data_IF_508354646773
#
_entry.id   IF_508354646773
#
_cell.length_a   1.000
_cell.length_b   1.000
_cell.length_c   1.000
_cell.angle_alpha   90.00
_cell.angle_beta   90.00
_cell.angle_gamma   90.00
#
_symmetry.space_group_name_H-M   'P 1'
#
loop_
_entity.id
_entity.type
_entity.pdbx_description
1 polymer ?
#
# COMPACT_ATOMS: atom_id res chain seq x y z
N UNK A 1 0.24 -41.15 49.56
CA UNK A 1 0.87 -40.70 48.30
C UNK A 1 0.39 -41.13 47.46
N UNK A 2 1.01 -39.96 45.84
CA UNK A 2 -0.17 -39.73 45.15
C UNK A 2 0.65 -40.93 44.14
N UNK A 3 -0.39 -41.55 43.03
CA UNK A 3 -0.17 -41.96 41.74
C UNK A 3 0.14 -41.01 41.05
N UNK A 4 1.15 -41.02 39.47
CA UNK A 4 1.08 -40.27 38.54
C UNK A 4 1.08 -40.91 37.54
N UNK A 5 -0.41 -40.38 36.72
CA UNK A 5 -1.25 -40.69 35.38
C UNK A 5 -0.04 -39.49 34.83
N UNK A 6 0.45 -40.20 33.05
CA UNK A 6 0.86 -39.03 32.58
C UNK A 6 -0.24 -39.47 31.68
N UNK A 7 -0.80 -38.38 31.23
CA UNK A 7 -1.68 -38.28 29.95
C UNK A 7 -1.44 -38.28 28.68
N UNK A 8 -2.13 -39.07 27.67
CA UNK A 8 -1.60 -38.92 26.55
C UNK A 8 -2.51 -37.55 25.83
N UNK A 9 -1.78 -36.68 25.08
CA UNK A 9 -2.12 -35.57 24.10
C UNK A 9 -1.75 -36.03 22.56
N UNK A 10 -2.77 -36.64 21.75
CA UNK A 10 -3.11 -36.09 20.74
C UNK A 10 -3.26 -34.74 20.19
N UNK A 11 -2.30 -33.77 19.90
CA UNK A 11 -2.88 -32.74 18.97
C UNK A 11 -2.72 -32.50 17.81
N UNK A 12 -4.09 -33.08 17.54
CA UNK A 12 -4.52 -33.05 15.96
C UNK A 12 -4.32 -31.89 15.63
N UNK A 13 -3.09 -31.88 14.18
CA UNK A 13 -3.33 -30.51 13.69
C UNK A 13 -4.64 -30.51 12.48
N UNK A 14 -5.61 -29.55 13.10
CA UNK A 14 -6.13 -28.71 12.41
C UNK A 14 -5.71 -28.00 11.32
N UNK A 15 -5.87 -28.45 9.97
CA UNK A 15 -5.33 -27.98 8.86
C UNK A 15 -6.88 -27.12 8.66
N UNK A 16 -7.07 -25.76 8.57
CA UNK A 16 -8.11 -25.14 8.18
C UNK A 16 -6.94 -24.71 6.63
N UNK A 17 -8.26 -26.22 5.68
CA UNK A 17 -7.91 -25.41 4.86
C UNK A 17 -9.17 -24.23 4.28
N UNK A 18 -8.90 -23.36 4.17
CA UNK A 18 -9.17 -22.30 4.05
C UNK A 18 -10.40 -22.57 2.63
N UNK A 19 -11.63 -22.84 2.81
CA UNK A 19 -12.60 -22.56 1.51
C UNK A 19 -12.29 -21.67 0.45
N UNK A 20 -11.92 -21.27 -0.66
CA UNK A 20 -11.82 -20.95 -1.33
C UNK A 20 -13.10 -20.45 -2.14
N UNK A 21 -14.48 -19.66 -1.74
CA UNK A 21 -15.32 -19.38 -1.54
C UNK A 21 -15.37 -18.89 -3.27
N UNK A 22 -16.26 -18.40 -4.08
CA UNK A 22 -15.77 -17.76 -5.31
C UNK A 22 -16.80 -16.53 -4.87
N UNK A 23 -15.86 -15.84 -4.41
CA UNK A 23 -16.33 -14.57 -4.11
C UNK A 23 -14.87 -13.47 -4.78
N UNK A 24 -14.70 -12.84 -5.63
CA UNK A 24 -14.02 -11.64 -5.83
C UNK A 24 -12.76 -11.23 -4.51
N UNK A 25 -11.62 -10.49 -4.93
CA UNK A 25 -10.67 -10.98 -3.61
C UNK A 25 -11.55 -9.58 -2.51
N UNK A 26 -11.10 -10.08 -1.34
CA UNK A 26 -11.92 -9.15 -0.47
C UNK A 26 -11.02 -8.03 -0.23
N UNK A 27 -11.85 -7.27 -0.11
CA UNK A 27 -11.45 -5.60 -0.24
C UNK A 27 -10.54 -5.19 1.56
N UNK A 28 -10.59 -5.87 2.13
CA UNK A 28 -9.82 -6.14 3.26
C UNK A 28 -7.90 -6.58 3.24
N UNK A 29 -8.66 -7.73 2.29
CA UNK A 29 -6.51 -8.12 2.00
C UNK A 29 -6.56 -7.24 0.83
N UNK A 30 -7.21 -7.02 -0.01
CA UNK A 30 -6.77 -5.87 -1.26
C UNK A 30 -5.91 -4.97 -0.31
N UNK A 31 -6.32 -4.40 0.34
CA UNK A 31 -5.78 -2.76 1.51
C UNK A 31 -4.56 -3.70 2.16
N UNK A 32 -4.55 -4.80 2.54
CA UNK A 32 -3.45 -5.50 3.77
C UNK A 32 -2.05 -5.62 2.45
N UNK A 33 -2.15 -6.03 1.31
CA UNK A 33 -1.46 -5.92 0.13
C UNK A 33 -1.25 -4.54 -0.26
N UNK A 34 -1.74 -3.85 -0.56
CA UNK A 34 -1.69 -2.32 -0.58
C UNK A 34 -0.33 -1.68 0.43
N UNK A 35 -0.75 -1.73 1.22
CA UNK A 35 -0.22 -1.11 2.50
C UNK A 35 1.44 -2.16 2.77
N UNK A 36 0.93 -3.18 2.57
CA UNK A 36 2.44 -3.89 2.57
C UNK A 36 3.31 -3.50 1.49
N UNK A 37 2.59 -3.18 0.48
CA UNK A 37 3.86 -3.09 -0.65
C UNK A 37 4.12 -1.30 -0.38
N UNK A 38 3.58 -0.80 -0.15
CA UNK A 38 3.48 0.82 0.68
C UNK A 38 4.90 0.98 2.28
N UNK A 39 4.68 -0.12 2.97
CA UNK A 39 5.42 -0.03 3.83
C UNK A 39 6.95 -0.95 3.34
N UNK A 40 6.98 -1.73 2.71
CA UNK A 40 7.99 -2.33 2.31
C UNK A 40 9.40 -1.28 1.15
N UNK A 41 8.49 -0.59 0.69
CA UNK A 41 8.50 0.79 -0.20
C UNK A 41 9.08 2.09 1.02
N UNK A 42 8.82 1.42 2.13
CA UNK A 42 9.34 2.82 2.99
C UNK A 42 8.14 4.59 3.37
N UNK A 43 7.36 4.07 2.63
CA UNK A 43 6.08 5.19 2.76
C UNK A 43 4.94 4.69 3.29
N UNK A 44 4.81 5.96 4.23
CA UNK A 44 3.88 6.62 5.17
C UNK A 44 3.35 7.63 4.67
N UNK A 45 1.74 7.18 4.91
CA UNK A 45 1.16 7.99 3.97
C UNK A 45 1.32 9.44 4.01
N UNK A 46 0.82 9.45 5.79
CA UNK A 46 0.62 10.89 6.98
C UNK A 46 2.10 11.65 6.54
N UNK A 47 3.48 10.79 6.53
CA UNK A 47 4.84 11.49 6.56
C UNK A 47 4.91 11.85 5.08
N UNK A 48 4.61 11.28 4.05
CA UNK A 48 4.85 11.22 2.71
C UNK A 48 4.07 12.38 2.69
N UNK A 49 2.84 12.99 2.33
CA UNK A 49 1.69 13.83 2.42
C UNK A 49 2.36 15.11 3.06
N UNK A 50 3.25 15.04 4.44
CA UNK A 50 3.37 16.44 5.29
C UNK A 50 4.91 17.15 4.71
N UNK A 51 5.40 16.03 3.98
CA UNK A 51 7.11 15.87 3.61
C UNK A 51 7.11 16.46 2.40
N UNK A 52 5.62 16.25 1.52
CA UNK A 52 5.82 16.99 0.27
C UNK A 52 6.19 15.93 -1.07
N UNK A 53 5.94 14.90 -0.55
CA UNK A 53 6.92 13.81 -1.23
C UNK A 53 8.53 14.11 -1.19
N UNK A 54 9.41 14.59 -0.42
CA UNK A 54 10.70 15.02 -0.44
C UNK A 54 11.20 13.27 -0.66
N UNK A 55 11.82 13.06 -1.81
CA UNK A 55 12.12 11.98 -2.05
C UNK A 55 13.85 12.70 -1.58
N UNK A 56 14.49 11.87 -1.21
CA UNK A 56 15.76 12.09 -1.04
C UNK A 56 16.93 12.12 -1.51
N UNK A 57 16.45 11.72 -3.06
CA UNK A 57 17.25 11.55 -4.15
C UNK A 57 16.16 11.23 -5.58
N UNK A 58 16.59 11.50 -6.99
CA UNK A 58 15.71 10.78 -8.14
C UNK A 58 15.90 9.65 -7.49
N UNK A 59 16.21 8.32 -7.54
CA UNK A 59 16.86 7.40 -7.64
C UNK A 59 15.41 6.93 -6.40
N UNK A 60 15.24 7.75 -5.68
CA UNK A 60 14.45 7.16 -3.96
C UNK A 60 13.52 7.32 -4.38
N UNK A 61 12.80 8.52 -5.13
CA UNK A 61 11.83 8.62 -5.72
C UNK A 61 11.41 7.94 -6.96
N UNK A 62 11.98 7.55 -7.78
CA UNK A 62 11.44 6.30 -8.95
C UNK A 62 11.25 5.07 -8.35
N UNK A 63 12.06 4.65 -7.06
CA UNK A 63 12.35 2.74 -6.60
C UNK A 63 10.32 3.16 -5.82
N UNK A 64 10.06 4.27 -5.31
CA UNK A 64 8.66 5.24 -4.36
C UNK A 64 7.36 4.99 -5.80
N UNK A 65 7.82 5.30 -6.62
CA UNK A 65 6.99 5.61 -7.88
C UNK A 65 6.52 4.16 -8.76
N UNK A 66 7.56 3.18 -8.25
CA UNK A 66 7.27 1.95 -8.93
C UNK A 66 6.39 0.99 -7.89
N UNK A 67 6.60 0.92 -6.81
CA UNK A 67 6.05 0.97 -5.25
C UNK A 67 4.04 1.11 -5.60
N UNK A 68 4.11 2.52 -5.59
CA UNK A 68 2.98 3.11 -6.00
C UNK A 68 2.17 2.49 -7.35
N UNK A 69 2.70 2.20 -8.19
CA UNK A 69 2.31 1.84 -9.37
C UNK A 69 2.24 0.01 -9.14
N UNK A 70 2.49 -0.59 -8.90
CA UNK A 70 2.28 -1.84 -7.87
C UNK A 70 0.93 -1.87 -6.89
N UNK A 71 1.01 -0.58 -5.84
CA UNK A 71 -0.40 -0.67 -5.87
C UNK A 71 -1.89 -0.29 -6.63
N UNK A 72 -1.26 0.33 -7.41
CA UNK A 72 -2.13 0.90 -8.90
C UNK A 72 -2.85 -0.94 -9.40
N UNK A 73 -1.99 -1.18 -9.65
CA UNK A 73 -2.10 -2.21 -10.22
C UNK A 73 -3.03 -3.64 -9.37
N UNK A 74 -3.51 -3.71 -8.10
CA UNK A 74 -3.86 -4.16 -7.31
C UNK A 74 -5.90 -4.59 -8.19
N UNK A 75 -6.24 -5.66 -8.02
CA UNK A 75 -7.71 -5.64 -7.88
C UNK A 75 -8.37 -6.10 -6.89
N UNK A 76 -9.40 -5.43 -7.48
CA UNK A 76 -10.74 -5.42 -6.64
C UNK A 76 -12.12 -5.21 -6.97
N UNK A 77 -13.22 -5.67 -6.28
CA UNK A 77 -14.42 -5.56 -6.90
C UNK A 77 -15.35 -4.01 -6.01
N UNK A 78 -14.51 -3.57 -5.06
CA UNK A 78 -14.79 -2.68 -4.33
C UNK A 78 -14.79 -1.35 -5.42
N UNK A 79 -15.56 -0.55 -5.69
CA UNK A 79 -16.01 0.31 -6.72
C UNK A 79 -14.97 1.57 -5.60
N UNK A 80 -14.81 2.06 -4.85
CA UNK A 80 -14.00 3.13 -3.80
C UNK A 80 -12.74 2.76 -4.07
N UNK A 81 -12.43 1.30 -3.75
CA UNK A 81 -11.12 1.09 -3.51
C UNK A 81 -10.20 1.03 -5.21
N UNK A 82 -10.98 1.24 -6.41
CA UNK A 82 -10.98 1.01 -7.86
C UNK A 82 -10.64 3.08 -8.17
N UNK A 83 -11.53 3.31 -8.08
CA UNK A 83 -11.34 4.75 -7.40
C UNK A 83 -9.96 5.30 -6.92
N UNK A 84 -9.70 4.60 -5.74
CA UNK A 84 -8.39 5.03 -5.26
C UNK A 84 -7.06 4.40 -5.83
N UNK A 85 -7.20 3.39 -5.88
CA UNK A 85 -5.93 2.89 -7.58
C UNK A 85 -6.03 3.62 -8.75
N UNK A 86 -7.18 3.98 -9.27
CA UNK A 86 -7.07 4.99 -10.36
C UNK A 86 -6.28 6.27 -10.19
N UNK A 87 -6.84 7.20 -8.73
CA UNK A 87 -5.86 8.52 -8.56
C UNK A 87 -4.61 7.87 -8.53
N UNK A 88 -4.38 7.00 -7.65
CA UNK A 88 -2.83 6.89 -7.28
C UNK A 88 -1.73 6.62 -8.48
N UNK A 89 -2.73 5.31 -9.47
CA UNK A 89 -2.10 5.52 -10.78
C UNK A 89 -1.41 6.81 -11.54
N UNK A 90 -2.45 7.83 -11.70
CA UNK A 90 -2.62 8.99 -12.33
C UNK A 90 -1.46 9.92 -11.63
N UNK A 91 -1.14 10.05 -10.25
CA UNK A 91 -0.78 10.51 -9.50
C UNK A 91 0.90 9.98 -9.21
N UNK A 92 0.69 8.76 -9.39
CA UNK A 92 2.42 8.48 -9.56
C UNK A 92 3.41 8.35 -10.77
N UNK A 93 2.18 8.00 -11.86
CA UNK A 93 2.29 8.60 -13.24
C UNK A 93 3.25 10.03 -13.52
N UNK A 94 2.69 10.98 -13.21
CA UNK A 94 2.95 12.32 -12.71
C UNK A 94 4.24 12.58 -12.47
N UNK A 95 4.42 12.07 -10.88
CA UNK A 95 5.35 11.75 -9.85
C UNK A 95 6.76 11.62 -10.99
N UNK A 96 6.34 10.28 -12.00
CA UNK A 96 7.18 9.63 -11.90
C UNK A 96 7.58 10.42 -13.23
N UNK A 97 6.71 11.07 -14.00
CA UNK A 97 7.71 12.25 -15.48
C UNK A 97 8.17 13.04 -14.63
N UNK A 98 7.87 14.42 -13.08
CA UNK A 98 8.22 15.20 -12.85
C UNK A 98 9.81 14.33 -12.54
N UNK A 99 9.99 13.44 -11.38
CA UNK A 99 11.48 12.80 -11.45
C UNK A 99 12.28 12.76 -12.43
N UNK A 100 11.53 12.22 -13.55
CA UNK A 100 12.84 12.17 -15.14
C UNK A 100 13.34 13.39 -15.26
N UNK A 101 12.24 14.73 -15.34
CA UNK A 101 12.28 16.01 -15.64
C UNK A 101 13.44 16.54 -14.59
N UNK A 102 13.22 16.17 -13.03
CA UNK A 102 14.32 16.57 -12.37
C UNK A 102 15.43 16.02 -12.78
N UNK A 103 15.74 15.41 -13.46
CA UNK A 103 17.15 14.06 -13.28
C UNK A 103 18.34 15.32 -14.27
N UNK A 104 16.73 15.94 -15.24
CA UNK A 104 17.62 16.76 -16.39
C UNK A 104 17.64 17.96 -16.11
N UNK A 105 17.04 18.73 -15.13
CA UNK A 105 16.48 20.12 -14.81
C UNK A 105 16.16 20.12 -13.60
N UNK A 106 16.99 20.50 -12.36
CA UNK A 106 16.85 21.10 -11.19
C UNK A 106 15.79 21.69 -10.63
N UNK A 107 15.81 22.89 -10.91
CA UNK A 107 14.38 23.66 -11.45
C UNK A 107 13.13 23.08 -10.95
N UNK A 108 12.96 21.74 -11.87
CA UNK A 108 11.47 21.12 -11.08
C UNK A 108 11.32 20.43 -10.03
N UNK A 109 12.41 20.86 -9.19
CA UNK A 109 11.84 20.41 -7.48
C UNK A 109 10.68 20.59 -7.23
N UNK A 110 10.63 21.98 -7.27
CA UNK A 110 8.48 22.45 -6.20
C UNK A 110 7.38 21.03 -6.87
N UNK A 111 7.44 20.63 -8.49
CA UNK A 111 6.82 20.28 -8.94
C UNK A 111 7.01 18.95 -8.31
N UNK A 112 7.88 17.85 -8.13
CA UNK A 112 8.60 16.89 -8.37
C UNK A 112 7.54 16.81 -6.54
N UNK A 113 7.45 17.97 -5.56
CA UNK A 113 7.32 17.74 -4.14
C UNK A 113 5.78 18.11 -4.22
N UNK A 114 5.23 19.06 -5.19
CA UNK A 114 3.84 18.86 -5.16
C UNK A 114 3.00 17.74 -5.49
N UNK A 115 3.62 16.67 -7.00
CA UNK A 115 3.02 16.07 -7.03
C UNK A 115 3.39 14.55 -6.27
N UNK A 116 4.35 14.87 -5.44
CA UNK A 116 4.55 13.65 -4.06
C UNK A 116 3.86 13.75 -2.89
N UNK A 117 2.98 15.12 -2.55
CA UNK A 117 2.32 15.90 -1.89
C UNK A 117 1.17 14.92 -2.54
N UNK A 118 0.44 15.61 -3.45
CA UNK A 118 -1.19 14.70 -4.37
C UNK A 118 -1.00 13.39 -4.45
N UNK A 119 -0.11 12.66 -4.58
CA UNK A 119 0.15 10.98 -4.23
C UNK A 119 -0.06 10.76 -3.06
N UNK A 120 0.24 11.57 -1.95
CA UNK A 120 0.59 11.61 0.12
C UNK A 120 -1.36 11.30 0.05
N UNK A 121 -1.69 12.54 -0.29
CA UNK A 121 -3.20 12.88 -0.26
C UNK A 121 -4.10 11.80 -0.31
N UNK A 122 -3.82 10.81 -1.68
CA UNK A 122 -4.26 9.73 -2.49
C UNK A 122 -4.22 9.07 -1.90
N UNK A 123 -2.73 8.27 -0.88
CA UNK A 123 -2.56 7.23 0.05
C UNK A 123 -3.29 7.35 1.02
N UNK A 124 -3.69 8.92 1.88
CA UNK A 124 -4.73 9.28 2.86
C UNK A 124 -6.12 8.61 2.39
N UNK A 125 -6.54 8.74 1.60
CA UNK A 125 -7.83 9.00 1.11
C UNK A 125 -7.85 7.05 0.97
N UNK A 126 -7.02 6.41 0.49
CA UNK A 126 -7.23 4.75 0.49
C UNK A 126 -6.89 4.61 1.81
N UNK A 127 -6.33 4.60 2.63
CA UNK A 127 -6.15 4.55 4.40
C UNK A 127 -7.42 4.68 5.36
N UNK A 128 -7.82 6.10 4.43
CA UNK A 128 -9.64 6.53 5.30
C UNK A 128 -10.59 4.56 4.63
N UNK A 129 -10.34 4.84 3.12
CA UNK A 129 -11.45 3.95 2.29
C UNK A 129 -11.19 2.03 2.73
N UNK A 130 -9.78 2.01 3.34
CA UNK A 130 -9.84 0.31 4.01
C UNK A 130 -10.29 0.68 5.63
N UNK A 131 -9.91 1.53 6.06
CA UNK A 131 -10.69 1.63 7.83
C UNK A 131 -11.88 1.12 7.23
N UNK A 132 -12.55 2.13 6.62
CA UNK A 132 -14.55 1.63 6.43
C UNK A 132 -14.70 0.08 5.60
N UNK A 133 -13.57 -0.81 5.47
CA UNK A 133 -13.60 -1.67 5.29
C UNK A 133 -12.94 -2.66 5.58
N UNK A 134 -12.67 -2.56 7.25
CA UNK A 134 -12.26 -3.46 8.29
C UNK A 134 -11.03 -3.61 8.07
N UNK A 135 -9.83 -2.50 7.16
CA UNK A 135 -8.73 -2.92 7.42
C UNK A 135 -8.29 -1.63 8.27
N UNK A 136 -7.45 -1.78 9.61
CA UNK A 136 -6.63 -0.66 9.83
C UNK A 136 -5.70 -0.61 9.45
N UNK A 137 -4.39 0.15 8.46
CA UNK A 137 -3.49 0.44 8.19
C UNK A 137 -2.62 0.43 9.52
#
# INVERSE_FOLDING_TARGET
MHPRLIAILASSVVLTASLTACGGPNPADTCAEAFTILKDAKIDPQQWALNRGASVSVTEGKQKAEALARVAALKTDDKGLQTSFANIKSGAQSYQQELDKLAADPSREPNVQAMGAAVGFFLIALSQRCDQNGFKP
#
